data_IF_925396660059
#
_entry.id   IF_925396660059
#
_cell.length_a   1.000
_cell.length_b   1.000
_cell.length_c   1.000
_cell.angle_alpha   90.00
_cell.angle_beta   90.00
_cell.angle_gamma   90.00
#
_symmetry.space_group_name_H-M   'P 1'
#
loop_
_entity.id
_entity.type
_entity.pdbx_description
1 polymer ?
#
# COMPACT_ATOMS: atom_id res chain seq x y z
N UNK A 1 7.65 15.92 -14.72
CA UNK A 1 7.24 14.31 -14.68
C UNK A 1 7.98 13.94 -13.49
N UNK A 2 7.02 12.77 -12.66
CA UNK A 2 7.33 12.73 -11.79
C UNK A 2 7.80 11.60 -11.49
N UNK A 3 8.35 10.45 -10.73
CA UNK A 3 8.58 9.08 -10.81
C UNK A 3 8.40 8.60 -9.22
N UNK A 4 7.87 7.77 -9.01
CA UNK A 4 8.03 6.99 -7.84
C UNK A 4 7.66 5.89 -7.19
N UNK A 5 7.97 4.97 -6.28
CA UNK A 5 7.64 3.70 -5.75
C UNK A 5 6.69 3.85 -5.12
N UNK A 6 5.01 3.35 -5.41
CA UNK A 6 3.94 3.55 -4.74
C UNK A 6 3.02 2.17 -4.15
N UNK A 7 1.99 1.94 -3.32
CA UNK A 7 1.60 1.62 -3.36
C UNK A 7 0.26 1.88 -3.80
N UNK A 8 -0.74 1.10 -4.53
CA UNK A 8 -1.82 1.38 -5.00
C UNK A 8 -2.99 0.83 -4.32
N UNK A 9 -3.58 1.71 -3.53
CA UNK A 9 -4.58 2.01 -3.01
C UNK A 9 -5.84 1.59 -3.01
N UNK A 10 -6.12 2.25 -4.67
CA UNK A 10 -7.61 1.91 -5.22
C UNK A 10 -7.30 2.30 -6.43
N UNK A 11 -8.49 1.52 -7.22
CA UNK A 11 -8.79 1.12 -8.25
C UNK A 11 -10.29 1.54 -8.57
N UNK A 12 -10.60 2.38 -9.53
CA UNK A 12 -12.17 2.87 -9.68
C UNK A 12 -12.28 3.05 -11.25
N UNK A 13 -13.25 2.57 -11.64
CA UNK A 13 -13.48 3.19 -13.28
C UNK A 13 -13.57 4.77 -13.44
N UNK A 14 -12.79 5.07 -14.65
CA UNK A 14 -13.32 6.60 -14.63
C UNK A 14 -13.55 6.61 -16.29
N UNK A 15 -14.19 7.07 -16.53
CA UNK A 15 -15.11 7.32 -17.84
C UNK A 15 -14.91 6.11 -18.60
N UNK A 16 -15.19 5.41 -20.15
CA UNK A 16 -15.75 4.31 -20.76
C UNK A 16 -14.30 3.57 -20.24
N UNK A 17 -13.35 4.07 -20.87
CA UNK A 17 -12.08 3.43 -21.12
C UNK A 17 -10.93 3.71 -20.31
N UNK A 18 -10.98 4.86 -19.17
CA UNK A 18 -10.28 5.16 -17.93
C UNK A 18 -10.29 4.25 -16.81
N UNK A 19 -9.08 4.53 -15.84
CA UNK A 19 -9.41 4.34 -14.97
C UNK A 19 -8.71 5.29 -13.78
N UNK A 20 -9.29 5.92 -13.04
CA UNK A 20 -8.92 6.49 -11.57
C UNK A 20 -8.37 5.58 -10.33
N UNK A 21 -7.03 5.69 -10.34
CA UNK A 21 -5.92 5.02 -9.94
C UNK A 21 -5.62 5.69 -8.52
N UNK A 22 -5.35 5.44 -7.24
CA UNK A 22 -5.04 5.81 -6.31
C UNK A 22 -3.57 5.29 -5.33
N UNK A 23 -2.40 6.22 -5.36
CA UNK A 23 -1.49 5.58 -4.99
C UNK A 23 -1.20 6.69 -3.65
N UNK A 24 0.01 5.83 -3.05
CA UNK A 24 0.34 6.67 -1.57
C UNK A 24 1.87 5.74 -1.65
N UNK A 25 2.71 6.91 -1.42
CA UNK A 25 4.20 6.76 -2.08
C UNK A 25 4.44 8.32 -0.37
N UNK A 26 6.24 7.58 -0.19
CA UNK A 26 6.33 8.63 0.96
C UNK A 26 7.30 9.80 0.37
N UNK A 27 7.33 10.19 -0.69
CA UNK A 27 7.91 11.53 -1.65
C UNK A 27 6.60 12.51 -2.01
N UNK A 28 5.45 11.42 -2.28
CA UNK A 28 4.38 12.49 -3.04
C UNK A 28 3.13 12.18 -1.79
N UNK A 29 2.98 11.37 -1.03
CA UNK A 29 1.85 10.75 -0.08
C UNK A 29 0.70 10.48 -1.31
N UNK A 30 -0.50 10.50 -0.88
CA UNK A 30 -1.32 9.90 -2.02
C UNK A 30 -2.20 11.00 -2.40
N UNK A 31 -1.96 10.57 -3.93
CA UNK A 31 -2.63 10.77 -5.22
C UNK A 31 -3.47 10.28 -6.15
N UNK A 32 -4.22 10.69 -6.61
CA UNK A 32 -5.21 10.09 -7.71
C UNK A 32 -4.76 10.38 -8.83
N UNK A 33 -4.51 9.23 -9.51
CA UNK A 33 -3.72 9.68 -10.98
C UNK A 33 -4.90 9.21 -12.18
N UNK A 34 -4.77 9.88 -13.49
CA UNK A 34 -6.06 9.11 -14.45
C UNK A 34 -4.76 8.33 -15.62
N UNK A 35 -5.80 6.76 -15.73
CA UNK A 35 -4.77 5.82 -16.50
C UNK A 35 -5.59 6.01 -18.07
N UNK A 36 -5.05 6.91 -18.89
CA UNK A 36 -5.62 6.78 -20.29
C UNK A 36 -5.62 5.71 -20.35
N UNK A 37 -6.95 4.77 -20.80
CA UNK A 37 -7.13 3.48 -21.72
C UNK A 37 -6.55 2.05 -20.22
N UNK A 38 -6.87 2.45 -19.47
CA UNK A 38 -6.73 1.62 -18.26
C UNK A 38 -7.84 0.20 -18.12
N UNK A 39 -7.85 0.42 -18.60
CA UNK A 39 -9.86 -0.59 -18.63
C UNK A 39 -8.51 -1.55 -19.69
N UNK A 40 -7.85 -1.72 -20.84
CA UNK A 40 -7.28 -2.49 -21.54
C UNK A 40 -6.80 -3.62 -21.14
N UNK A 41 -6.83 -4.79 -21.46
CA UNK A 41 -6.13 -6.14 -21.05
C UNK A 41 -4.94 -6.11 -20.55
N UNK A 42 -3.89 -5.33 -21.16
CA UNK A 42 -2.88 -5.43 -20.67
C UNK A 42 -2.32 -3.85 -20.05
N UNK A 43 -3.42 -2.89 -19.53
CA UNK A 43 -3.10 -2.25 -18.89
C UNK A 43 -3.21 -2.40 -17.29
N UNK A 44 -5.03 -3.43 -17.03
CA UNK A 44 -5.63 -3.08 -16.30
C UNK A 44 -4.66 -4.33 -15.31
N UNK A 45 -3.80 -5.47 -15.70
CA UNK A 45 -3.11 -6.34 -14.88
C UNK A 45 -2.23 -4.96 -13.93
N UNK A 46 -1.41 -4.25 -14.44
CA UNK A 46 -0.33 -3.55 -13.79
C UNK A 46 -1.40 -2.34 -12.68
N UNK A 47 -2.51 -2.56 -12.32
CA UNK A 47 -3.43 -1.64 -11.59
C UNK A 47 -4.02 -2.74 -10.76
N UNK A 48 -3.44 -3.46 -9.46
CA UNK A 48 -3.82 -4.40 -8.76
C UNK A 48 -4.14 -3.24 -7.37
N UNK A 49 -5.07 -3.72 -6.49
CA UNK A 49 -5.41 -2.84 -5.49
C UNK A 49 -4.55 -3.50 -4.33
N UNK A 50 -3.06 -3.01 -3.56
CA UNK A 50 -2.41 -3.70 -2.93
C UNK A 50 -1.34 -3.97 -3.55
N UNK A 51 -1.28 -3.84 -4.65
CA UNK A 51 0.30 -3.80 -5.59
C UNK A 51 1.17 -2.63 -5.19
N UNK A 52 2.49 -2.88 -5.65
CA UNK A 52 3.78 -2.58 -5.46
C UNK A 52 4.33 -1.77 -6.34
N UNK A 53 4.20 -0.70 -7.22
CA UNK A 53 4.40 -0.27 -8.50
C UNK A 53 5.64 0.81 -8.49
N UNK A 54 6.26 0.98 -9.73
CA UNK A 54 6.79 1.87 -9.97
C UNK A 54 6.09 2.88 -11.14
N UNK A 55 5.63 4.56 -10.44
CA UNK A 55 4.97 4.68 -10.95
C UNK A 55 5.37 6.09 -12.06
N UNK A 56 5.29 6.41 -13.05
CA UNK A 56 5.31 8.10 -13.81
C UNK A 56 4.38 8.63 -14.28
N UNK A 57 4.27 10.16 -13.55
CA UNK A 57 2.90 10.76 -13.46
C UNK A 57 3.59 12.25 -13.99
N UNK A 58 2.67 12.88 -14.61
CA UNK A 58 2.56 14.26 -14.86
C UNK A 58 2.31 15.42 -13.70
N UNK A 59 2.35 16.76 -14.28
CA UNK A 59 1.71 17.75 -13.12
C UNK A 59 0.36 17.88 -13.22
N UNK A 60 -0.61 17.01 -14.47
CA UNK A 60 -1.84 17.04 -14.43
C UNK A 60 -2.45 16.06 -13.58
N UNK A 61 -1.56 15.11 -13.04
CA UNK A 61 -2.13 14.20 -12.47
C UNK A 61 -2.83 12.89 -13.25
N UNK A 62 -1.62 13.04 -14.62
CA UNK A 62 -1.90 11.71 -15.77
C UNK A 62 -0.77 10.90 -15.38
N UNK A 63 -1.50 9.34 -15.15
CA UNK A 63 -0.10 8.44 -14.91
C UNK A 63 0.40 7.93 -16.33
N UNK A 64 1.95 7.99 -16.67
CA UNK A 64 2.36 7.97 -17.84
C UNK A 64 2.76 6.35 -18.13
N UNK A 65 3.22 5.70 -16.88
CA UNK A 65 3.60 4.43 -16.58
C UNK A 65 3.62 4.32 -15.41
N UNK A 66 3.30 2.67 -15.28
CA UNK A 66 3.22 2.18 -13.98
C UNK A 66 3.85 0.34 -14.47
N UNK A 67 4.76 0.04 -13.91
CA UNK A 67 5.32 -1.38 -13.67
C UNK A 67 5.58 -1.77 -12.49
N UNK A 68 4.45 -3.02 -12.03
CA UNK A 68 4.57 -3.77 -10.84
C UNK A 68 6.38 -4.35 -10.68
N UNK A 69 6.41 -4.06 -9.26
CA UNK A 69 7.86 -4.18 -8.74
C UNK A 69 8.29 -5.63 -8.36
N UNK A 70 7.10 -5.96 -7.08
CA UNK A 70 6.91 -7.36 -6.85
C UNK A 70 5.80 -7.81 -7.86
N UNK A 71 6.08 -8.84 -7.78
CA UNK A 71 4.83 -10.31 -8.15
C UNK A 71 4.67 -10.82 -6.81
N UNK A 72 3.67 -10.30 -6.44
CA UNK A 72 3.26 -11.25 -5.44
C UNK A 72 1.53 -12.21 -5.43
N UNK A 73 1.97 -13.34 -4.82
CA UNK A 73 1.35 -14.46 -5.72
C UNK A 73 0.08 -14.57 -4.97
N UNK A 74 -1.11 -13.74 -5.45
CA UNK A 74 -2.41 -12.93 -5.29
C UNK A 74 -3.52 -14.47 -4.69
N UNK A 75 -3.53 -15.69 -6.15
CA UNK A 75 -3.53 -16.63 -5.95
C UNK A 75 -3.32 -17.76 -5.08
N UNK A 76 -2.34 -16.87 -3.93
CA UNK A 76 -2.24 -18.11 -2.85
C UNK A 76 -2.95 -17.42 -1.38
N UNK A 77 -3.11 -16.18 -2.05
CA UNK A 77 -3.96 -16.02 -0.64
C UNK A 77 -5.11 -15.93 -0.40
N UNK A 78 -5.28 -16.17 1.23
CA UNK A 78 -6.33 -16.44 1.33
C UNK A 78 -7.54 -15.34 1.99
N UNK A 79 -8.92 -15.90 1.83
CA UNK A 79 -10.12 -14.18 2.06
C UNK A 79 -9.62 -13.35 3.29
N UNK A 80 -8.66 -13.95 4.54
CA UNK A 80 -8.64 -13.26 5.42
C UNK A 80 -7.41 -12.25 4.88
N UNK A 81 -6.48 -12.75 4.30
CA UNK A 81 -5.17 -12.39 4.03
C UNK A 81 -5.73 -11.05 2.53
N UNK A 82 -6.75 -11.17 2.08
CA UNK A 82 -7.12 -10.15 1.13
C UNK A 82 -8.27 -9.10 1.49
N UNK A 83 -8.74 -9.72 2.59
CA UNK A 83 -9.27 -8.27 3.70
C UNK A 83 -8.21 -7.66 5.10
N UNK A 84 -7.04 -8.29 4.91
CA UNK A 84 -6.40 -7.85 5.79
C UNK A 84 -6.03 -6.36 4.76
N UNK A 85 -5.51 -6.89 3.24
CA UNK A 85 -4.96 -6.10 2.18
C UNK A 85 -5.80 -4.88 1.91
N UNK A 86 -6.84 -5.29 2.25
CA UNK A 86 -8.27 -4.02 1.82
C UNK A 86 -8.51 -3.33 2.92
N UNK A 87 -8.13 -3.29 4.58
CA UNK A 87 -8.52 -2.70 4.93
C UNK A 87 -7.27 -1.69 5.07
N UNK A 88 -5.79 -2.07 5.36
CA UNK A 88 -4.90 -1.55 4.94
C UNK A 88 -4.41 -0.36 3.98
N UNK A 89 -5.03 -0.66 2.50
CA UNK A 89 -5.33 0.50 1.42
C UNK A 89 -6.40 1.26 1.94
N UNK A 90 -7.83 0.79 2.78
CA UNK A 90 -8.50 1.75 3.34
C UNK A 90 -8.04 2.91 4.38
N UNK A 91 -6.92 2.19 5.52
CA UNK A 91 -6.80 2.92 6.25
C UNK A 91 -5.32 4.26 5.38
N UNK A 92 -4.71 3.93 4.48
CA UNK A 92 -3.63 4.78 3.78
C UNK A 92 -4.74 5.89 3.40
N UNK A 93 -6.04 5.15 2.08
CA UNK A 93 -6.61 6.50 2.31
C UNK A 93 -7.11 7.12 2.63
N UNK A 94 -7.64 6.84 3.98
CA UNK A 94 -8.09 7.73 5.13
C UNK A 94 -7.28 8.60 5.58
N UNK A 95 -6.29 8.10 5.77
CA UNK A 95 -5.13 8.65 7.00
C UNK A 95 -3.99 9.27 6.35
N UNK A 96 -3.28 8.79 5.16
CA UNK A 96 -2.03 9.09 5.06
C UNK A 96 -2.09 10.00 3.65
N UNK A 97 -3.17 11.47 3.61
CA UNK A 97 -2.60 12.24 2.58
C UNK A 97 -1.45 13.26 2.41
N UNK A 98 -0.35 13.20 3.46
CA UNK A 98 0.94 14.00 3.24
C UNK A 98 2.05 13.13 2.82
N UNK A 99 2.72 13.88 2.36
CA UNK A 99 4.54 13.38 1.87
C UNK A 99 4.68 13.14 3.42
N UNK A 100 5.31 12.07 4.18
CA UNK A 100 6.55 12.00 5.15
C UNK A 100 7.08 10.93 4.57
N UNK A 101 8.49 11.25 4.16
CA UNK A 101 10.05 10.53 3.88
C UNK A 101 10.73 10.01 4.40
N UNK A 102 10.25 9.92 6.07
CA UNK A 102 10.67 9.26 7.56
C UNK A 102 9.50 8.20 7.69
N UNK A 103 8.03 8.14 6.95
CA UNK A 103 7.50 7.09 7.02
C UNK A 103 8.39 5.37 6.88
N UNK A 104 7.79 4.76 7.52
CA UNK A 104 8.31 3.45 7.35
C UNK A 104 7.05 2.40 6.92
N UNK A 105 6.23 3.55 6.47
CA UNK A 105 4.73 2.76 5.97
C UNK A 105 5.09 1.92 4.83
N UNK A 106 5.68 2.11 3.51
CA UNK A 106 5.55 0.94 2.89
C UNK A 106 7.02 -0.17 3.16
N UNK A 107 7.97 0.36 3.64
CA UNK A 107 8.91 -0.78 4.11
C UNK A 107 8.32 -2.19 4.98
N UNK A 108 7.22 -1.28 5.98
CA UNK A 108 5.93 -2.24 6.88
C UNK A 108 5.18 -3.33 5.75
N UNK A 109 5.13 -2.21 5.26
CA UNK A 109 3.89 -3.03 4.14
C UNK A 109 4.19 -4.31 3.17
N UNK A 110 5.51 -3.50 2.68
CA UNK A 110 6.03 -4.80 1.83
C UNK A 110 6.69 -6.40 2.93
N UNK A 111 7.22 -5.74 3.77
CA UNK A 111 6.73 -7.12 5.21
C UNK A 111 6.42 -7.62 5.43
N UNK A 112 4.60 -7.29 5.81
CA UNK A 112 3.94 -8.17 5.36
C UNK A 112 3.43 -8.54 4.28
N UNK A 113 3.49 -8.15 3.50
CA UNK A 113 3.17 -8.96 1.98
C UNK A 113 4.50 -9.85 1.71
N UNK A 114 5.25 -9.82 1.89
CA UNK A 114 6.45 -10.96 1.85
C UNK A 114 6.43 -12.14 2.91
N UNK A 115 5.89 -12.09 4.02
CA UNK A 115 5.28 -12.98 4.83
C UNK A 115 4.18 -13.88 4.38
N UNK A 116 3.17 -12.70 3.83
CA UNK A 116 1.74 -13.67 3.59
C UNK A 116 2.13 -14.62 2.12
N UNK A 117 3.30 -13.84 1.54
CA UNK A 117 3.35 -14.50 0.12
C UNK A 117 4.84 -16.06 0.37
N UNK A 118 5.03 -15.84 1.77
CA UNK A 118 6.12 -17.37 1.86
C UNK A 118 5.51 -18.37 3.19
N UNK A 119 3.56 -17.86 3.26
CA UNK A 119 3.16 -18.61 4.13
C UNK A 119 3.53 -18.62 6.06
N UNK A 120 4.54 -17.48 6.00
CA UNK A 120 4.29 -17.22 7.63
C UNK A 120 3.62 -16.68 8.53
N UNK A 121 4.03 -16.64 9.65
CA UNK A 121 3.42 -16.06 10.65
C UNK A 121 3.38 -14.41 10.15
N UNK A 122 2.28 -13.78 10.58
CA UNK A 122 2.50 -12.52 9.99
C UNK A 122 1.78 -11.19 10.65
N UNK A 123 1.28 -11.54 12.26
CA UNK A 123 1.06 -11.10 13.02
C UNK A 123 1.45 -9.78 13.64
N UNK A 124 2.75 -10.01 13.56
CA UNK A 124 3.47 -9.04 14.31
C UNK A 124 3.83 -7.77 13.10
N UNK A 125 3.89 -8.26 11.70
CA UNK A 125 4.32 -7.41 10.86
C UNK A 125 2.79 -6.91 10.45
N UNK A 126 1.89 -7.13 10.40
CA UNK A 126 0.68 -6.54 10.35
C UNK A 126 -0.09 -5.46 11.90
N UNK A 127 0.62 -5.87 12.77
CA UNK A 127 0.85 -4.69 14.14
C UNK A 127 1.51 -3.79 13.87
N UNK A 128 2.79 -4.32 13.10
CA UNK A 128 3.85 -2.87 13.30
C UNK A 128 2.94 -2.11 11.83
N UNK A 129 2.74 -2.20 10.92
CA UNK A 129 2.05 -1.47 9.72
C UNK A 129 0.84 -0.24 10.04
N UNK A 130 -0.23 -1.42 11.11
CA UNK A 130 -1.46 -0.10 11.69
C UNK A 130 -0.45 0.54 12.60
N UNK A 131 0.12 0.92 13.65
CA UNK A 131 1.61 1.09 14.19
C UNK A 131 1.93 2.07 13.94
N UNK A 132 2.22 2.05 12.61
CA UNK A 132 3.26 2.99 11.62
C UNK A 132 2.37 3.90 11.09
N UNK A 133 0.86 3.48 10.43
CA UNK A 133 0.34 4.47 9.80
C UNK A 133 -0.34 5.15 11.08
N UNK A 134 -1.14 4.67 12.10
CA UNK A 134 -1.27 5.62 13.07
C UNK A 134 -0.38 6.63 13.66
N UNK A 135 1.18 6.20 13.71
CA UNK A 135 1.75 7.02 13.92
C UNK A 135 2.28 8.37 12.80
N UNK A 136 2.43 7.80 11.77
CA UNK A 136 2.34 8.74 10.42
C UNK A 136 1.42 9.73 9.89
N UNK A 137 0.26 9.31 10.70
CA UNK A 137 -1.01 9.93 10.38
C UNK A 137 -1.45 11.28 11.46
N UNK A 138 0.17 11.53 12.10
CA UNK A 138 0.00 12.16 13.55
C UNK A 138 -1.00 11.71 15.17
N UNK A 139 -1.50 10.24 15.43
CA UNK A 139 -1.59 9.82 16.10
C UNK A 139 -0.33 8.94 16.70
N UNK A 140 0.01 10.13 18.08
CA UNK A 140 0.64 8.95 18.54
C UNK A 140 0.14 7.86 19.99
N UNK A 141 0.38 7.17 19.47
CA UNK A 141 -0.38 6.14 20.97
C UNK A 141 0.83 6.12 22.46
N UNK A 142 0.35 6.74 23.13
CA UNK A 142 1.45 6.35 24.52
C UNK A 142 1.51 4.60 24.17
N UNK A 143 2.26 4.36 23.54
CA UNK A 143 2.95 2.70 23.94
C UNK A 143 4.21 2.82 24.67
N UNK A 144 4.50 2.52 25.87
CA UNK A 144 5.82 2.56 26.14
C UNK A 144 6.42 1.51 25.54
N UNK A 145 7.68 1.39 25.29
CA UNK A 145 8.54 0.82 24.29
C UNK A 145 8.48 -1.07 24.69
N UNK A 146 8.07 -1.02 26.35
CA UNK A 146 7.98 -2.40 27.48
C UNK A 146 6.35 -2.53 26.88
N UNK A 147 5.92 -2.04 26.47
CA UNK A 147 4.31 -2.80 25.74
C UNK A 147 4.55 -3.31 24.43
N UNK A 148 5.43 -2.74 23.24
CA UNK A 148 5.14 -3.14 22.57
C UNK A 148 6.31 -5.15 22.10
N UNK A 149 7.05 -4.39 23.34
CA UNK A 149 8.05 -5.69 23.51
C UNK A 149 6.96 -7.46 24.18
N UNK A 150 6.46 -6.79 24.84
CA UNK A 150 5.45 -7.55 25.62
C UNK A 150 4.52 -8.24 24.44
N UNK A 151 3.81 -7.31 23.40
CA UNK A 151 3.29 -7.64 21.97
C UNK A 151 4.42 -8.66 21.44
N UNK A 152 5.10 -8.25 21.20
CA UNK A 152 6.46 -8.91 20.16
C UNK A 152 6.95 -10.45 20.88
N UNK A 153 7.10 -10.40 22.06
CA UNK A 153 7.34 -11.76 22.90
C UNK A 153 6.68 -12.68 23.15
N UNK A 154 4.63 -12.00 23.16
CA UNK A 154 3.95 -13.27 23.45
C UNK A 154 3.59 -13.87 21.90
N UNK A 155 3.74 -13.10 20.91
CA UNK A 155 4.01 -13.92 19.56
C UNK A 155 5.38 -15.35 19.53
N UNK A 156 6.11 -15.04 20.30
CA UNK A 156 7.30 -15.81 19.67
C UNK A 156 7.32 -17.27 20.83
N UNK A 157 5.92 -17.42 21.31
CA UNK A 157 5.55 -18.80 22.33
C UNK A 157 5.18 -19.69 21.20
#
# INVERSE_FOLDING_TARGET
>A
MYKTEAIVTKVENFKENHLSVSFYSTEHGQKSLVVFGGKSKKKSTNYVKGGFNNIEFDSNNVCLSSTSINSFKWFLFSKYELKAIDYFCFLINKLLFLADQNSNVINYYLLLMSKMNDRSNYLSELLLLELEILKTSGYQPDFNQSVLEKIFNSNNM
#
